data_IF_977087353343
#
_entry.id   IF_977087353343
#
_cell.length_a   1.000
_cell.length_b   1.000
_cell.length_c   1.000
_cell.angle_alpha   90.00
_cell.angle_beta   90.00
_cell.angle_gamma   90.00
#
_symmetry.space_group_name_H-M   'P 1'
#
loop_
_entity.id
_entity.type
_entity.pdbx_description
1 polymer ?
#
# COMPACT_ATOMS: atom_id res chain seq x y z
N UNK A 1 10.14 -4.43 -14.21
CA UNK A 1 8.85 -6.05 -14.84
C UNK A 1 8.30 -4.88 -15.20
N UNK A 2 7.23 -3.29 -14.83
CA UNK A 2 5.94 -3.37 -15.20
C UNK A 2 6.54 -2.35 -16.89
N UNK A 3 7.87 -2.08 -17.17
CA UNK A 3 8.56 -1.65 -18.32
C UNK A 3 8.37 -2.30 -19.61
N UNK A 4 8.71 -3.89 -19.03
CA UNK A 4 8.50 -4.82 -20.19
C UNK A 4 6.84 -5.26 -20.60
N UNK A 5 5.91 -4.96 -19.65
CA UNK A 5 4.89 -5.64 -19.48
C UNK A 5 3.77 -4.42 -20.51
N UNK A 6 4.50 -3.00 -20.42
CA UNK A 6 4.22 -1.64 -21.60
C UNK A 6 4.50 -2.03 -22.65
N UNK A 7 5.43 -2.37 -23.32
CA UNK A 7 6.14 -2.60 -24.42
C UNK A 7 5.80 -4.01 -24.82
N UNK A 8 4.52 -5.10 -24.25
CA UNK A 8 4.13 -6.49 -24.61
C UNK A 8 3.33 -6.10 -25.84
N UNK A 9 3.78 -6.82 -27.07
CA UNK A 9 2.70 -6.38 -28.30
C UNK A 9 1.63 -7.11 -27.85
N UNK A 10 0.93 -7.96 -27.08
CA UNK A 10 -0.56 -8.99 -27.34
C UNK A 10 -0.96 -7.40 -26.28
N UNK A 11 -0.55 -7.24 -26.14
CA UNK A 11 -0.90 -5.47 -24.97
C UNK A 11 -1.76 -4.32 -25.56
N UNK A 12 -0.41 -3.83 -26.26
CA UNK A 12 -0.95 -2.75 -27.76
C UNK A 12 -1.43 -3.39 -28.33
N UNK A 13 -1.44 -4.53 -28.94
CA UNK A 13 -2.41 -5.16 -29.90
C UNK A 13 -3.61 -5.13 -29.65
N UNK A 14 -3.90 -5.98 -28.50
CA UNK A 14 -5.16 -5.92 -27.87
C UNK A 14 -5.93 -4.38 -27.22
N UNK A 15 -5.10 -3.52 -27.18
CA UNK A 15 -5.93 -2.14 -26.60
C UNK A 15 -5.84 -1.80 -28.08
N UNK A 16 -5.45 -1.42 -29.31
CA UNK A 16 -5.45 -1.20 -30.02
C UNK A 16 -6.51 -1.46 -31.28
N UNK A 17 -7.04 -2.93 -30.84
CA UNK A 17 -8.35 -3.53 -31.63
C UNK A 17 -9.69 -3.15 -30.85
N UNK A 18 -9.14 -2.76 -29.36
CA UNK A 18 -10.48 -2.50 -28.73
C UNK A 18 -10.65 -0.88 -29.12
N UNK A 19 -10.14 -0.10 -29.63
CA UNK A 19 -10.06 1.38 -29.81
C UNK A 19 -10.51 1.09 -31.23
N UNK A 20 -9.82 0.42 -32.36
CA UNK A 20 -10.53 0.50 -33.63
C UNK A 20 -12.23 -0.10 -33.47
N UNK A 21 -12.72 -1.17 -32.50
CA UNK A 21 -13.64 -1.52 -32.04
C UNK A 21 -14.68 -0.64 -31.73
N UNK A 22 -14.13 1.15 -31.65
CA UNK A 22 -14.94 1.59 -31.26
C UNK A 22 -14.99 2.20 -29.36
N UNK A 23 -14.10 1.55 -28.70
CA UNK A 23 -13.87 1.84 -27.24
C UNK A 23 -13.29 3.02 -27.52
N UNK A 24 -13.34 3.64 -26.13
CA UNK A 24 -12.58 4.73 -25.32
C UNK A 24 -11.09 4.23 -25.01
N UNK A 25 -9.76 4.64 -25.24
CA UNK A 25 -8.67 4.28 -25.06
C UNK A 25 -8.65 3.76 -23.55
N UNK A 26 -9.22 4.48 -22.56
CA UNK A 26 -9.51 4.27 -21.64
C UNK A 26 -10.19 2.34 -21.10
N UNK A 27 -11.45 2.63 -21.94
CA UNK A 27 -11.80 1.11 -21.98
C UNK A 27 -11.40 0.04 -22.60
N UNK A 28 -10.43 0.38 -24.00
CA UNK A 28 -9.59 -0.68 -24.86
C UNK A 28 -8.22 -1.32 -24.21
N UNK A 29 -7.77 -0.27 -23.02
CA UNK A 29 -6.70 -0.29 -22.46
C UNK A 29 -6.94 -1.12 -21.12
N UNK A 30 -8.35 -1.15 -20.50
CA UNK A 30 -8.69 -2.09 -19.15
C UNK A 30 -8.73 -3.45 -19.90
N UNK A 31 -10.01 -2.97 -20.97
CA UNK A 31 -10.26 -4.40 -21.60
C UNK A 31 -9.04 -5.63 -22.25
N UNK A 32 -7.82 -4.86 -22.48
CA UNK A 32 -6.80 -5.56 -23.05
C UNK A 32 -5.67 -5.96 -21.77
N UNK A 33 -5.92 -5.48 -20.28
CA UNK A 33 -4.70 -5.55 -19.18
C UNK A 33 -5.81 -7.05 -18.66
N UNK A 34 -7.39 -6.82 -18.52
CA UNK A 34 -8.13 -8.06 -18.39
C UNK A 34 -7.92 -9.53 -18.98
N UNK A 35 -7.89 -9.12 -20.45
CA UNK A 35 -7.90 -10.37 -21.11
C UNK A 35 -6.40 -10.87 -21.13
N UNK A 36 -5.42 -10.48 -20.71
CA UNK A 36 -4.15 -11.22 -20.79
C UNK A 36 -4.04 -11.60 -18.93
N UNK A 37 -4.12 -10.92 -17.94
CA UNK A 37 -4.42 -11.07 -17.18
C UNK A 37 -4.98 -12.59 -16.82
N UNK A 38 -6.43 -12.26 -17.31
CA UNK A 38 -7.19 -14.29 -17.36
C UNK A 38 -6.33 -14.80 -18.33
N UNK A 39 -5.20 -14.87 -19.27
CA UNK A 39 -5.08 -15.78 -19.34
C UNK A 39 -3.75 -16.53 -18.52
N UNK A 40 -3.38 -15.08 -18.26
CA UNK A 40 -1.87 -15.87 -16.83
C UNK A 40 -2.90 -16.19 -15.53
N UNK A 41 -4.15 -16.24 -15.37
CA UNK A 41 -5.34 -16.64 -13.83
C UNK A 41 -5.15 -17.76 -14.83
N UNK A 42 -5.07 -18.61 -15.50
CA UNK A 42 -5.53 -20.10 -16.25
C UNK A 42 -4.50 -20.27 -16.59
N UNK A 43 -3.47 -20.22 -15.67
CA UNK A 43 -2.15 -20.90 -15.73
C UNK A 43 -1.82 -21.68 -14.39
N UNK A 44 -1.11 -23.20 -14.60
CA UNK A 44 -0.85 -24.04 -13.64
C UNK A 44 0.23 -23.78 -12.48
N UNK A 45 1.29 -23.05 -13.51
CA UNK A 45 2.40 -22.02 -13.07
C UNK A 45 2.39 -20.94 -11.55
N UNK A 46 2.17 -21.15 -10.38
CA UNK A 46 2.05 -20.29 -9.28
C UNK A 46 2.35 -18.58 -10.01
N UNK A 47 3.89 -18.94 -10.21
CA UNK A 47 4.71 -17.63 -10.55
C UNK A 47 4.08 -16.89 -11.31
N UNK A 48 3.90 -17.97 -12.67
CA UNK A 48 3.16 -16.97 -13.75
C UNK A 48 1.46 -16.29 -13.49
N UNK A 49 1.14 -17.41 -12.46
CA UNK A 49 -0.94 -16.58 -11.98
C UNK A 49 -0.22 -15.58 -11.13
N UNK A 50 0.94 -14.74 -10.65
CA UNK A 50 1.27 -13.70 -10.21
C UNK A 50 1.32 -12.70 -10.75
N UNK A 51 1.42 -13.10 -12.34
CA UNK A 51 1.49 -12.28 -13.41
C UNK A 51 0.43 -11.06 -13.49
N UNK A 52 -0.49 -11.96 -13.48
CA UNK A 52 -2.17 -11.42 -13.95
C UNK A 52 -2.51 -10.32 -12.98
N UNK A 53 -2.21 -10.38 -11.83
CA UNK A 53 -1.98 -9.18 -10.94
C UNK A 53 -1.61 -7.19 -11.42
N UNK A 54 -0.09 -8.13 -11.96
CA UNK A 54 1.03 -7.26 -12.17
C UNK A 54 0.76 -6.63 -13.68
N UNK A 55 -0.09 -7.32 -14.87
CA UNK A 55 -0.95 -7.12 -15.83
C UNK A 55 -1.69 -6.62 -15.49
N UNK A 56 -2.51 -6.53 -14.64
CA UNK A 56 -4.19 -5.38 -13.93
C UNK A 56 -3.60 -4.42 -13.86
N UNK A 57 -2.40 -4.10 -12.99
CA UNK A 57 -1.52 -2.83 -12.45
C UNK A 57 -1.50 -2.14 -13.55
N UNK A 58 -0.72 -3.01 -14.41
CA UNK A 58 -0.10 -2.10 -15.58
C UNK A 58 -1.33 -1.64 -16.21
N UNK A 59 -2.10 -2.07 -16.87
CA UNK A 59 -3.41 -1.50 -17.70
C UNK A 59 -3.88 -0.23 -16.90
N UNK A 60 -3.92 -0.55 -15.59
CA UNK A 60 -4.67 0.17 -14.16
C UNK A 60 -3.91 1.91 -14.59
N UNK A 61 -2.36 1.23 -14.65
CA UNK A 61 -1.76 3.20 -14.47
C UNK A 61 -2.22 3.53 -15.68
N UNK A 62 -2.06 2.89 -17.16
CA UNK A 62 -2.30 3.14 -18.63
C UNK A 62 -3.85 4.31 -18.37
N UNK A 63 -4.78 3.56 -17.53
CA UNK A 63 -5.61 4.06 -17.56
C UNK A 63 -6.18 5.19 -17.15
N UNK A 64 -5.42 5.52 -15.69
CA UNK A 64 -5.17 6.90 -15.22
C UNK A 64 -4.63 7.50 -16.14
N UNK A 65 -3.93 7.92 -16.70
CA UNK A 65 -3.11 8.45 -17.11
C UNK A 65 -3.44 8.77 -18.75
N UNK A 66 -4.48 8.31 -19.30
CA UNK A 66 -5.42 8.89 -20.45
C UNK A 66 -6.13 9.19 -19.86
N UNK A 67 -7.03 8.93 -18.36
CA UNK A 67 -7.98 9.77 -18.41
C UNK A 67 -7.62 11.40 -17.61
N UNK A 68 -6.42 11.36 -17.69
CA UNK A 68 -6.06 12.57 -17.42
C UNK A 68 -5.88 12.88 -16.05
N UNK A 69 -6.19 11.43 -15.18
CA UNK A 69 -5.48 11.83 -13.58
C UNK A 69 -3.99 11.45 -13.25
N UNK A 70 -3.43 12.79 -13.80
CA UNK A 70 -1.95 12.86 -12.98
C UNK A 70 -2.14 13.09 -11.54
N UNK A 71 -1.68 12.05 -11.01
CA UNK A 71 -1.60 11.79 -9.76
C UNK A 71 -2.39 12.12 -8.61
N UNK A 72 -2.46 10.53 -8.01
CA UNK A 72 -2.70 10.43 -6.54
C UNK A 72 -2.47 11.74 -6.05
N UNK A 73 -2.86 12.39 -5.45
CA UNK A 73 -3.06 13.86 -5.49
C UNK A 73 -1.27 14.14 -4.44
N UNK A 74 -0.33 14.73 -4.64
CA UNK A 74 0.76 15.44 -4.16
C UNK A 74 -0.02 16.28 -2.97
N UNK A 75 -0.43 15.95 -1.66
CA UNK A 75 -1.10 16.23 -0.86
C UNK A 75 0.02 17.75 -0.24
N UNK A 76 -0.96 18.66 -0.61
CA UNK A 76 0.12 20.25 0.19
C UNK A 76 0.32 19.82 1.66
N UNK A 77 -0.30 18.81 2.29
CA UNK A 77 0.00 18.90 3.56
C UNK A 77 0.29 17.41 3.52
N UNK A 78 0.76 16.49 4.85
CA UNK A 78 1.02 15.66 5.60
C UNK A 78 -0.63 15.02 5.64
N UNK A 79 -0.84 13.70 5.13
CA UNK A 79 -1.91 13.39 4.78
C UNK A 79 -2.09 11.99 4.80
N UNK A 80 -3.40 11.33 5.22
CA UNK A 80 -3.69 9.87 5.68
C UNK A 80 -4.40 9.64 4.26
N UNK A 81 -3.75 8.63 3.47
CA UNK A 81 -4.22 8.30 1.67
C UNK A 81 -5.34 7.05 2.20
N UNK A 82 -5.97 7.51 1.47
CA UNK A 82 -7.41 6.34 1.09
C UNK A 82 -7.78 6.30 0.13
N UNK A 83 -7.91 4.55 0.24
CA UNK A 83 -7.92 4.19 -1.87
C UNK A 83 -8.47 2.67 -1.48
N UNK A 84 -9.22 2.35 -2.97
CA UNK A 84 -9.37 0.89 -2.62
C UNK A 84 -8.59 -0.24 -2.24
N UNK A 85 -7.43 -0.05 -2.86
CA UNK A 85 -5.91 -0.71 -2.45
C UNK A 85 -4.96 0.15 -3.07
N UNK A 86 -3.32 -0.15 -3.16
CA UNK A 86 -2.43 0.78 -3.56
C UNK A 86 -1.97 0.03 -4.56
N UNK A 87 -1.54 -0.05 -5.93
CA UNK A 87 -0.86 -1.22 -6.67
C UNK A 87 0.80 -0.28 -6.46
N UNK A 88 1.47 -1.08 -6.55
CA UNK A 88 3.40 -0.85 -6.74
C UNK A 88 3.65 0.17 -7.62
N UNK A 89 2.44 0.43 -8.53
CA UNK A 89 2.96 1.71 -9.74
C UNK A 89 2.33 2.86 -8.47
N UNK A 90 1.49 3.33 -7.77
CA UNK A 90 1.37 4.55 -7.39
C UNK A 90 1.90 4.55 -6.10
N UNK A 91 2.39 3.59 -5.48
CA UNK A 91 3.13 3.52 -3.84
C UNK A 91 4.75 4.42 -4.47
N UNK A 92 5.41 3.90 -5.58
CA UNK A 92 6.40 4.40 -5.83
C UNK A 92 6.62 5.73 -5.63
N UNK A 93 5.36 6.59 -6.29
CA UNK A 93 5.29 7.91 -6.25
C UNK A 93 4.97 8.64 -5.50
N UNK A 94 4.79 8.18 -3.97
CA UNK A 94 4.01 9.13 -3.04
C UNK A 94 5.38 9.31 -2.64
N UNK A 95 5.50 10.24 -1.71
CA UNK A 95 6.30 11.20 -0.89
C UNK A 95 6.22 10.43 0.43
N UNK A 96 7.33 9.80 0.94
CA UNK A 96 7.24 9.02 2.50
C UNK A 96 6.89 9.82 3.30
N UNK A 97 7.35 11.41 3.33
CA UNK A 97 7.53 12.55 4.30
C UNK A 97 5.96 13.23 4.40
N UNK A 98 4.83 13.39 3.10
CA UNK A 98 3.73 13.95 3.21
C UNK A 98 2.89 12.61 3.67
N UNK A 99 2.96 11.10 3.60
CA UNK A 99 1.70 10.09 3.77
C UNK A 99 2.13 10.02 5.82
N UNK A 100 1.04 10.31 6.16
CA UNK A 100 0.78 9.75 7.44
C UNK A 100 0.48 8.26 7.90
N UNK A 101 -0.22 7.70 6.86
CA UNK A 101 -1.12 6.44 7.22
C UNK A 101 -1.66 6.19 5.82
N UNK A 102 -2.10 4.82 5.61
CA UNK A 102 -2.84 4.26 4.56
C UNK A 102 -4.15 3.76 5.02
N UNK A 103 -5.55 3.82 4.34
CA UNK A 103 -6.50 2.95 4.62
C UNK A 103 -7.02 2.98 3.51
N UNK A 104 -7.48 1.40 3.38
CA UNK A 104 -7.76 0.57 2.20
C UNK A 104 -9.16 -0.07 2.70
N UNK A 105 -10.20 -0.11 1.55
CA UNK A 105 -11.56 -0.80 1.94
C UNK A 105 -10.86 -1.99 1.15
N UNK A 106 -10.17 -2.81 -0.16
CA UNK A 106 -9.63 -3.82 -0.62
C UNK A 106 -8.89 -4.16 0.22
N UNK A 107 -7.86 -5.47 -0.24
CA UNK A 107 -6.51 -6.20 0.37
C UNK A 107 -6.85 -6.92 1.49
N UNK A 108 -5.70 -7.09 1.69
CA UNK A 108 -5.58 -7.91 3.38
C UNK A 108 -4.42 -7.32 3.58
N UNK A 109 -3.89 -8.48 4.82
CA UNK A 109 -2.96 -8.49 5.53
C UNK A 109 -1.39 -8.22 4.84
N UNK A 110 -1.50 -9.36 4.07
CA UNK A 110 -0.12 -9.79 3.07
C UNK A 110 -0.43 -8.75 1.62
N UNK A 111 -1.59 -7.59 1.90
CA UNK A 111 -1.56 -6.78 0.64
C UNK A 111 -0.32 -6.22 0.03
N UNK A 112 0.11 -5.12 -1.18
CA UNK A 112 1.52 -4.57 -1.04
C UNK A 112 0.94 -3.55 -0.03
N UNK A 113 0.34 -2.56 -0.63
CA UNK A 113 -0.40 -1.85 0.85
C UNK A 113 -0.06 -2.05 2.05
N UNK A 114 0.17 -2.80 2.74
CA UNK A 114 0.35 -3.47 4.02
C UNK A 114 1.90 -3.55 3.81
N UNK A 115 2.36 -4.13 3.07
CA UNK A 115 3.55 -4.42 3.46
C UNK A 115 4.52 -3.08 2.94
N UNK A 116 3.86 -2.53 1.89
CA UNK A 116 4.55 -0.79 2.11
C UNK A 116 4.40 -0.30 3.27
N UNK A 117 3.61 -0.06 4.22
CA UNK A 117 2.95 0.85 5.20
C UNK A 117 4.30 -0.20 6.19
N UNK A 118 4.60 -1.34 6.54
CA UNK A 118 5.67 -1.92 7.47
C UNK A 118 6.83 -0.94 6.98
N UNK A 119 7.13 -1.24 5.85
CA UNK A 119 8.57 -0.94 5.23
C UNK A 119 9.15 0.89 5.44
N UNK A 120 7.61 1.35 5.39
CA UNK A 120 7.81 3.21 5.46
C UNK A 120 7.57 3.09 7.16
N UNK A 121 7.49 1.99 8.20
CA UNK A 121 6.97 2.46 9.17
C UNK A 121 5.95 3.40 9.79
N UNK A 122 4.59 3.27 8.66
CA UNK A 122 3.61 3.97 8.90
C UNK A 122 2.14 2.84 9.48
N UNK A 123 1.35 3.69 10.31
CA UNK A 123 0.25 3.28 10.15
C UNK A 123 -0.44 2.75 8.87
N UNK A 124 -1.31 1.39 9.06
CA UNK A 124 -2.33 1.32 7.92
C UNK A 124 -3.20 -0.07 8.61
N UNK A 125 -4.57 0.95 7.75
CA UNK A 125 -5.82 -0.05 8.06
C UNK A 125 -6.11 -0.66 7.16
N UNK A 126 -6.86 -1.53 6.71
CA UNK A 126 -7.31 -2.35 6.13
C UNK A 126 -8.46 -2.68 5.83
N UNK A 127 -9.00 -3.34 5.00
CA UNK A 127 -10.45 -3.88 4.82
C UNK A 127 -11.36 -3.27 5.52
N UNK A 128 -11.83 -1.85 5.30
CA UNK A 128 -12.52 -1.67 5.67
C UNK A 128 -13.69 -1.34 5.77
N UNK A 129 -14.14 -2.27 4.48
CA UNK A 129 -15.50 -2.24 3.83
C UNK A 129 -16.24 -1.30 3.11
N UNK A 130 -16.14 0.14 3.53
CA UNK A 130 -16.69 0.69 3.44
C UNK A 130 -15.76 1.84 3.04
N UNK A 131 -15.74 2.93 2.02
CA UNK A 131 -15.31 4.48 1.90
C UNK A 131 -16.31 5.13 1.61
N UNK A 132 -17.04 6.01 2.31
CA UNK A 132 -17.95 7.24 2.09
C UNK A 132 -17.59 7.93 1.43
N UNK A 133 -17.81 8.52 -0.14
CA UNK A 133 -17.83 9.91 -0.96
C UNK A 133 -17.32 11.09 0.28
N UNK A 134 -17.09 11.85 0.07
CA UNK A 134 -16.52 13.37 0.40
C UNK A 134 -15.77 13.37 2.03
N UNK A 135 -15.25 12.60 2.25
CA UNK A 135 -14.43 12.64 2.88
C UNK A 135 -12.75 13.62 3.00
N UNK A 136 -12.84 13.85 1.35
CA UNK A 136 -11.52 14.14 1.01
C UNK A 136 -11.29 15.90 1.91
N UNK A 137 -10.33 15.91 2.16
CA UNK A 137 -9.45 16.76 3.01
C UNK A 137 -10.12 17.64 4.09
N UNK A 138 -10.70 16.05 4.98
CA UNK A 138 -11.08 16.32 6.20
C UNK A 138 -9.83 16.01 7.16
N UNK A 139 -10.29 16.42 8.57
CA UNK A 139 -9.50 15.39 9.41
C UNK A 139 -9.43 14.41 10.09
N UNK A 140 -8.96 13.60 9.73
CA UNK A 140 -8.69 12.15 10.46
C UNK A 140 -8.17 11.53 11.09
N UNK A 141 -8.08 10.84 12.48
CA UNK A 141 -7.47 9.92 13.47
C UNK A 141 -7.25 8.55 12.88
N UNK A 142 -6.51 7.89 12.66
CA UNK A 142 -6.06 6.68 12.64
C UNK A 142 -5.34 5.79 13.20
N UNK A 143 -5.65 4.94 13.70
CA UNK A 143 -5.42 4.27 14.93
C UNK A 143 -5.37 2.71 14.04
N UNK A 144 -4.30 2.05 13.77
CA UNK A 144 -3.83 1.15 13.47
C UNK A 144 -3.50 -0.04 14.20
N UNK A 145 -3.47 0.07 15.43
CA UNK A 145 -3.50 -0.96 16.46
C UNK A 145 -4.94 -1.57 16.91
N UNK A 146 -5.94 -0.43 17.16
CA UNK A 146 -7.62 -0.76 17.19
C UNK A 146 -8.14 -0.90 15.90
N UNK A 147 -7.25 -0.85 14.93
CA UNK A 147 -7.86 -1.03 13.79
C UNK A 147 -9.52 -0.10 12.89
N UNK A 148 -8.82 1.16 13.45
CA UNK A 148 -10.10 2.46 13.57
C UNK A 148 -9.64 3.58 13.18
N UNK A 149 -10.42 4.25 11.98
CA UNK A 149 -10.28 5.06 11.55
C UNK A 149 -11.44 6.22 11.86
N UNK A 150 -11.34 7.27 12.46
CA UNK A 150 -12.38 8.21 12.93
C UNK A 150 -12.49 9.39 12.35
N UNK A 151 -13.24 10.11 11.21
CA UNK A 151 -13.33 11.58 10.61
C UNK A 151 -13.59 12.00 11.49
N UNK A 152 -13.62 13.58 11.42
CA UNK A 152 -14.11 14.82 12.24
C UNK A 152 -13.51 14.60 13.65
N UNK A 153 -12.55 13.91 14.42
CA UNK A 153 -12.49 13.40 15.66
C UNK A 153 -12.79 14.66 16.79
N UNK A 154 -13.31 14.05 17.54
CA UNK A 154 -13.14 15.74 18.68
C UNK A 154 -12.37 15.34 19.40
N UNK A 155 -12.61 17.08 20.39
CA UNK A 155 -11.50 17.16 20.91
C UNK A 155 -10.87 16.23 22.39
N UNK A 156 -11.69 15.61 22.75
CA UNK A 156 -11.99 14.52 23.69
C UNK A 156 -10.86 13.00 23.15
N UNK A 157 -11.32 12.40 21.92
CA UNK A 157 -10.34 11.88 21.06
C UNK A 157 -9.40 12.09 20.55
N UNK A 158 -8.95 13.27 20.56
CA UNK A 158 -7.94 13.83 19.61
C UNK A 158 -7.20 13.75 21.30
N UNK A 159 -7.23 14.32 22.60
CA UNK A 159 -6.32 13.98 23.66
C UNK A 159 -6.27 12.65 23.59
N UNK A 160 -7.29 11.77 24.33
CA UNK A 160 -6.99 10.18 23.62
C UNK A 160 -6.07 9.73 23.35
N UNK A 161 -6.32 9.81 21.56
CA UNK A 161 -5.38 9.35 21.15
C UNK A 161 -3.68 9.77 21.30
N UNK A 162 -3.75 11.02 21.77
CA UNK A 162 -2.28 12.08 21.86
C UNK A 162 -1.70 11.20 22.95
N UNK A 163 -2.36 11.30 23.73
CA UNK A 163 -1.75 10.40 25.18
C UNK A 163 -1.44 8.56 25.28
N UNK A 164 -2.60 7.66 24.32
CA UNK A 164 -1.81 6.32 23.70
C UNK A 164 -0.52 6.57 23.32
N UNK A 165 -0.84 7.73 21.83
CA UNK A 165 1.07 7.83 20.77
C UNK A 165 1.49 8.27 21.95
N UNK A 166 1.81 8.67 22.89
CA UNK A 166 3.03 9.16 23.73
C UNK A 166 3.44 8.31 24.60
N UNK A 167 2.60 7.57 24.75
CA UNK A 167 2.65 6.19 25.69
C UNK A 167 3.37 5.13 24.99
N UNK A 168 3.26 4.56 23.35
CA UNK A 168 3.62 3.79 22.73
C UNK A 168 4.98 4.73 22.59
N UNK A 169 4.94 5.58 22.12
CA UNK A 169 6.21 6.39 21.79
C UNK A 169 7.66 5.74 23.13
N UNK A 170 7.20 6.59 24.20
CA UNK A 170 7.76 5.96 25.33
C UNK A 170 8.26 4.00 25.85
N UNK A 171 6.81 3.63 25.18
CA UNK A 171 7.04 2.14 25.36
C UNK A 171 8.02 2.03 24.19
N UNK A 172 8.42 2.30 23.39
CA UNK A 172 9.59 1.94 21.97
C UNK A 172 10.71 2.63 22.43
N UNK A 173 10.90 3.67 22.42
CA UNK A 173 12.19 4.35 23.12
C UNK A 173 12.64 3.64 24.45
N UNK A 174 11.77 3.01 25.20
CA UNK A 174 11.97 1.86 26.17
C UNK A 174 12.85 0.88 25.73
N UNK A 175 11.87 0.08 24.92
CA UNK A 175 12.48 -1.47 23.86
C UNK A 175 13.63 -0.94 23.42
N UNK A 176 13.41 -0.10 22.71
CA UNK A 176 14.82 0.44 21.76
C UNK A 176 16.03 0.46 22.61
N UNK A 177 16.14 0.78 23.34
CA UNK A 177 17.32 1.12 24.94
C UNK A 177 17.78 -0.32 25.57
N UNK A 178 16.68 -1.11 25.35
CA UNK A 178 17.14 -2.85 25.87
C UNK A 178 17.82 -3.34 24.73
N UNK A 179 17.77 -2.95 23.37
CA UNK A 179 18.05 -3.85 22.05
C UNK A 179 19.51 -3.92 22.24
N UNK A 180 20.22 -3.14 22.35
CA UNK A 180 21.77 -2.93 22.88
C UNK A 180 22.36 -3.95 23.86
N UNK A 181 21.06 -4.67 24.89
CA UNK A 181 22.01 -5.17 26.05
C UNK A 181 21.79 -7.02 25.82
N UNK A 182 22.04 -7.46 26.16
CA UNK A 182 22.69 -9.32 25.82
C UNK A 182 21.18 -9.78 26.39
N UNK A 183 20.51 -10.48 25.43
CA UNK A 183 19.68 -11.29 26.09
C UNK A 183 19.59 -12.68 26.63
N UNK A 184 19.54 -12.14 28.15
CA UNK A 184 19.61 -12.94 29.31
C UNK A 184 18.54 -13.45 30.17
N UNK A 185 18.26 -14.60 30.03
CA UNK A 185 17.10 -14.99 31.13
C UNK A 185 17.24 -14.41 32.84
N UNK A 186 16.87 -14.78 33.27
CA UNK A 186 16.67 -14.71 35.33
C UNK A 186 17.88 -15.90 35.39
N UNK A 187 17.77 -16.77 34.98
CA UNK A 187 18.45 -17.97 35.67
C UNK A 187 19.84 -17.87 34.98
N UNK A 188 20.33 -16.68 34.28
CA UNK A 188 21.74 -16.37 33.99
C UNK A 188 22.06 -16.88 32.14
N UNK A 189 21.04 -17.56 31.73
CA UNK A 189 21.10 -18.12 30.65
C UNK A 189 21.18 -16.91 29.19
N UNK A 190 22.00 -17.13 28.43
CA UNK A 190 21.80 -16.36 26.73
C UNK A 190 21.12 -16.62 26.09
N UNK A 191 20.40 -15.90 25.16
CA UNK A 191 19.32 -16.80 24.09
C UNK A 191 19.88 -16.02 22.90
N UNK A 192 20.05 -16.59 22.20
CA UNK A 192 20.23 -16.33 20.43
C UNK A 192 18.75 -15.56 20.28
N UNK A 193 19.16 -14.27 19.69
CA UNK A 193 18.16 -13.46 19.10
C UNK A 193 18.49 -13.62 17.63
N UNK A 194 17.37 -13.99 16.71
CA UNK A 194 16.80 -14.28 14.85
C UNK A 194 16.14 -13.13 14.98
N UNK A 195 16.18 -12.25 13.72
CA UNK A 195 15.40 -11.47 12.83
C UNK A 195 15.78 -11.76 11.58
N UNK A 196 14.71 -12.33 11.08
CA UNK A 196 14.34 -11.79 9.29
C UNK A 196 14.16 -10.89 8.91
N UNK A 197 16.00 -10.60 7.75
CA UNK A 197 15.87 -9.36 7.05
C UNK A 197 15.42 -9.11 5.75
N UNK A 198 14.71 -8.28 5.12
CA UNK A 198 14.28 -7.90 3.47
C UNK A 198 15.25 -7.45 2.44
N UNK A 199 16.26 -6.57 3.33
CA UNK A 199 17.43 -6.37 2.71
C UNK A 199 18.49 -5.93 3.36
N UNK A 200 19.68 -5.72 2.81
CA UNK A 200 21.00 -5.33 3.37
C UNK A 200 21.25 -4.20 4.21
N UNK A 201 20.09 -3.08 4.26
CA UNK A 201 20.15 -1.98 5.17
C UNK A 201 19.22 -2.42 6.51
N UNK A 202 18.48 -2.81 6.25
CA UNK A 202 17.98 -3.49 7.69
C UNK A 202 18.78 -4.49 8.42
N UNK A 203 19.66 -4.77 7.68
CA UNK A 203 20.57 -5.64 8.96
C UNK A 203 21.81 -4.56 9.18
N UNK A 204 21.95 -3.21 8.91
CA UNK A 204 22.56 -2.24 9.72
C UNK A 204 22.11 -1.56 10.95
N UNK A 205 20.75 -1.73 11.10
CA UNK A 205 19.42 -1.26 11.63
C UNK A 205 19.71 -2.29 13.51
#
# INVERSE_FOLDING_TARGET
IHGMLLDDEDFISAALEGIAGGLTAEAAAADAGEKLAAVFDGMEDEYLRARAADMRDVAHSVCERLGGRTETGSADAPSIIVAPDLSPSETVTLDPAAVLGFVTFGGSRSSHTAILARQMGIPAVVMTGVIPDGYDGCDAMLDAEAGTVTVNPGLDELEAFADRERAERERREHLAALSSLPAVTLSGRRVMMMANIGSPDEAAA
#
